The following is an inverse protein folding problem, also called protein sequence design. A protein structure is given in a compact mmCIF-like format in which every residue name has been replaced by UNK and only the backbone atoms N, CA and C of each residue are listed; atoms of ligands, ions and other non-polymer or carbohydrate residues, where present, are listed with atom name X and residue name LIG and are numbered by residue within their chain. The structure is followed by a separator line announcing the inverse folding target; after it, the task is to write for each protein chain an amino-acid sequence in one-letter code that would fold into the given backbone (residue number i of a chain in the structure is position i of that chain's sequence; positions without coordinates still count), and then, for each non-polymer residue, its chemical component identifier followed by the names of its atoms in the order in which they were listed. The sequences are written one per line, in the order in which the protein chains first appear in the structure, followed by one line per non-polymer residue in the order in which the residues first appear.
data_IF_596267262184
#
_entry.id   IF_596267262184
#
_cell.length_a   1.000
_cell.length_b   1.000
_cell.length_c   1.000
_cell.angle_alpha   90.00
_cell.angle_beta   90.00
_cell.angle_gamma   90.00
#
_symmetry.space_group_name_H-M   'P 1'
#
loop_
_entity.id
_entity.type
_entity.pdbx_description
1 polymer ?
#
# COMPACT_ATOMS: atom_id res chain seq x y z
N UNK A 1 -98.12 20.33 -17.52
CA UNK A 1 -96.27 20.47 -17.26
C UNK A 1 -95.62 19.50 -16.50
N UNK A 2 -95.28 18.37 -16.85
CA UNK A 2 -95.39 17.13 -15.77
C UNK A 2 -93.87 17.26 -15.59
N UNK A 3 -93.45 17.13 -14.27
CA UNK A 3 -91.89 16.67 -13.71
C UNK A 3 -92.22 15.49 -12.84
N UNK A 4 -90.80 14.63 -13.55
CA UNK A 4 -90.91 13.37 -13.52
C UNK A 4 -90.33 13.24 -11.74
N UNK A 5 -90.35 12.73 -11.19
CA UNK A 5 -90.31 11.85 -9.26
C UNK A 5 -88.60 11.45 -9.57
N UNK A 6 -88.00 11.25 -9.04
CA UNK A 6 -86.49 10.77 -9.06
C UNK A 6 -86.94 9.78 -8.00
N UNK A 7 -85.82 8.78 -8.16
CA UNK A 7 -86.44 7.18 -7.39
C UNK A 7 -85.17 7.54 -5.91
N UNK A 8 -86.13 7.31 -4.95
CA UNK A 8 -85.05 7.28 -3.21
C UNK A 8 -83.63 6.15 -3.55
N UNK A 9 -82.99 6.89 -2.79
CA UNK A 9 -81.90 5.75 -2.70
C UNK A 9 -81.99 4.87 -1.71
N UNK A 10 -81.56 3.53 -1.29
CA UNK A 10 -81.79 3.09 -0.17
C UNK A 10 -79.85 3.42 1.18
N UNK A 11 -80.89 3.98 1.78
CA UNK A 11 -79.85 4.13 3.15
C UNK A 11 -78.96 2.95 3.53
N UNK A 12 -77.68 3.25 3.57
CA UNK A 12 -76.93 2.21 4.02
C UNK A 12 -76.04 2.31 5.87
N UNK A 13 -76.36 2.12 6.46
CA UNK A 13 -76.11 2.45 8.18
C UNK A 13 -74.55 2.10 8.01
N UNK A 14 -73.82 2.86 8.73
CA UNK A 14 -72.63 3.11 8.84
C UNK A 14 -72.11 1.86 9.56
N UNK A 15 -70.73 1.20 9.44
CA UNK A 15 -69.98 0.31 9.90
C UNK A 15 -69.81 0.79 11.53
N UNK A 16 -69.94 -1.08 12.24
CA UNK A 16 -69.78 -0.58 13.87
C UNK A 16 -68.51 -0.12 13.71
N UNK A 17 -67.49 0.53 14.41
CA UNK A 17 -66.62 1.20 15.27
C UNK A 17 -65.75 -0.82 15.72
N UNK A 18 -64.63 -0.80 14.98
CA UNK A 18 -63.42 -1.90 15.19
C UNK A 18 -62.97 -1.16 16.76
N UNK A 19 -62.66 -1.80 17.81
CA UNK A 19 -61.89 -1.36 18.97
C UNK A 19 -60.52 -1.01 18.49
N UNK A 20 -59.87 -0.22 18.53
CA UNK A 20 -58.32 0.20 18.01
C UNK A 20 -57.16 -0.16 18.92
N UNK A 21 -57.39 -0.92 19.87
CA UNK A 21 -56.32 -1.54 21.36
C UNK A 21 -56.24 -2.55 20.80
N UNK A 22 -56.70 -3.42 19.66
CA UNK A 22 -55.82 -4.28 19.48
C UNK A 22 -54.37 -4.89 18.55
N UNK A 23 -54.14 -3.71 17.97
CA UNK A 23 -53.29 -4.08 16.73
C UNK A 23 -52.08 -2.77 16.89
N UNK A 24 -52.00 -2.25 18.02
CA UNK A 24 -50.54 -1.61 18.60
C UNK A 24 -49.50 -2.42 19.15
N UNK A 25 -49.88 -3.72 19.92
CA UNK A 25 -48.95 -4.86 20.49
C UNK A 25 -48.25 -5.17 19.89
N UNK A 26 -48.68 -5.73 18.48
CA UNK A 26 -47.92 -6.55 17.59
C UNK A 26 -46.73 -6.04 16.52
N UNK A 27 -47.12 -4.73 16.75
CA UNK A 27 -46.35 -3.94 15.79
C UNK A 27 -44.68 -3.32 16.10
N UNK A 28 -45.13 -3.55 17.74
CA UNK A 28 -43.84 -2.78 18.66
C UNK A 28 -43.23 -4.03 18.89
N UNK A 29 -43.30 -5.54 18.73
CA UNK A 29 -42.63 -6.83 19.09
C UNK A 29 -41.86 -6.89 17.49
N UNK A 30 -42.13 -6.42 16.30
CA UNK A 30 -41.55 -6.65 15.06
C UNK A 30 -40.42 -6.11 14.79
N UNK A 31 -40.30 -5.19 15.60
CA UNK A 31 -39.06 -3.62 14.99
C UNK A 31 -37.71 -3.62 15.97
N UNK A 32 -38.19 -4.41 17.02
CA UNK A 32 -36.81 -4.76 17.63
C UNK A 32 -35.76 -6.14 17.50
N UNK A 33 -36.09 -6.77 16.07
CA UNK A 33 -35.10 -8.00 15.80
C UNK A 33 -34.60 -7.30 14.88
N UNK A 34 -34.59 -6.06 14.11
CA UNK A 34 -33.97 -5.53 12.92
C UNK A 34 -32.64 -4.73 13.49
N UNK A 35 -32.09 -4.46 14.58
CA UNK A 35 -30.86 -4.07 14.78
C UNK A 35 -29.16 -5.19 15.48
N UNK A 36 -29.20 -5.83 14.28
CA UNK A 36 -28.51 -6.42 14.52
C UNK A 36 -27.18 -5.54 13.82
N UNK A 37 -26.15 -4.93 15.08
CA UNK A 37 -24.83 -4.54 14.07
C UNK A 37 -24.58 -5.07 13.29
N UNK A 38 -24.39 -4.75 12.10
CA UNK A 38 -23.45 -5.23 10.92
C UNK A 38 -22.34 -5.12 11.82
N UNK A 39 -21.59 -6.21 11.74
CA UNK A 39 -19.95 -6.90 12.14
C UNK A 39 -19.45 -6.09 10.70
N UNK A 40 -19.30 -4.32 11.61
CA UNK A 40 -17.76 -3.59 10.24
C UNK A 40 -16.66 -4.98 10.17
N UNK A 41 -16.73 -5.50 9.40
CA UNK A 41 -16.09 -6.07 8.79
C UNK A 41 -14.28 -5.40 9.27
N UNK A 42 -13.60 -6.26 9.82
CA UNK A 42 -12.14 -5.39 10.34
C UNK A 42 -11.76 -4.98 8.98
N UNK A 43 -11.73 -3.60 8.73
CA UNK A 43 -10.53 -3.68 6.83
C UNK A 43 -9.33 -4.22 7.43
N UNK A 44 -9.02 -4.91 6.33
CA UNK A 44 -7.55 -5.55 6.93
C UNK A 44 -6.53 -4.72 6.44
N UNK A 45 -6.00 -4.58 7.29
CA UNK A 45 -4.53 -3.10 7.19
C UNK A 45 -3.21 -3.72 6.17
N UNK A 46 -3.12 -3.30 5.05
CA UNK A 46 -2.49 -3.81 4.36
C UNK A 46 -1.22 -3.01 4.23
N UNK A 47 0.32 -3.52 4.47
CA UNK A 47 1.14 -2.37 4.11
C UNK A 47 1.90 -3.28 2.41
N UNK A 48 2.31 -2.19 1.48
CA UNK A 48 2.83 -3.12 0.69
C UNK A 48 4.03 -2.38 -0.05
N UNK A 49 4.88 -2.49 -0.93
CA UNK A 49 5.96 -1.73 -1.53
C UNK A 49 5.15 -0.10 -2.18
N UNK A 50 5.85 0.87 -2.06
CA UNK A 50 5.77 2.46 -2.04
C UNK A 50 4.97 2.71 -0.97
N UNK A 51 4.21 2.42 -0.12
CA UNK A 51 3.83 3.09 1.37
C UNK A 51 4.64 3.62 2.32
N UNK A 52 4.40 4.29 2.93
CA UNK A 52 5.63 5.24 3.70
C UNK A 52 5.40 4.72 5.41
N UNK A 53 6.16 4.26 5.71
CA UNK A 53 6.55 4.21 7.04
C UNK A 53 7.15 5.32 8.02
N UNK A 54 6.97 5.75 9.30
CA UNK A 54 7.40 6.52 10.16
C UNK A 54 8.63 5.92 11.18
N UNK A 55 9.56 6.35 10.79
CA UNK A 55 11.01 6.03 12.19
C UNK A 55 9.91 6.23 13.53
N UNK A 56 11.01 5.92 14.44
CA UNK A 56 10.82 6.54 15.89
C UNK A 56 11.59 7.92 16.01
N UNK A 57 12.57 8.35 15.35
CA UNK A 57 13.72 9.28 15.36
C UNK A 57 13.64 10.15 14.43
N UNK A 58 13.35 9.77 13.27
CA UNK A 58 13.89 10.28 11.83
C UNK A 58 13.10 10.47 10.93
N UNK A 59 13.32 10.41 9.51
CA UNK A 59 12.61 10.62 8.60
C UNK A 59 11.39 9.47 8.68
N UNK A 60 10.02 9.90 7.36
CA UNK A 60 9.76 8.86 7.07
C UNK A 60 10.32 8.04 5.71
N UNK A 61 10.44 7.01 5.77
CA UNK A 61 10.78 5.81 4.58
C UNK A 61 10.14 5.39 3.71
N UNK A 62 10.05 5.33 2.46
CA UNK A 62 8.99 4.25 1.16
C UNK A 62 9.48 2.75 1.72
N UNK A 63 8.82 2.51 2.07
CA UNK A 63 8.54 0.41 1.80
C UNK A 63 9.20 0.43 0.43
N UNK A 64 10.01 -0.49 -0.27
CA UNK A 64 10.85 -0.90 -1.38
C UNK A 64 10.05 -2.27 -1.71
N UNK A 65 10.64 -3.67 -0.95
CA UNK A 65 9.57 -4.64 -1.30
C UNK A 65 9.12 -5.54 -0.02
N UNK A 66 8.03 -5.81 0.42
CA UNK A 66 8.21 -6.92 1.24
C UNK A 66 8.66 -8.33 1.14
N UNK A 67 8.99 -8.85 2.01
CA UNK A 67 9.93 -10.30 1.78
C UNK A 67 9.38 -11.24 2.96
N UNK A 68 10.01 -12.39 3.21
CA UNK A 68 9.58 -13.23 4.02
C UNK A 68 10.90 -14.26 4.48
N UNK A 69 10.71 -15.04 5.47
CA UNK A 69 11.58 -15.82 5.76
C UNK A 69 11.01 -16.63 6.69
N UNK A 70 10.58 -17.87 6.13
CA UNK A 70 9.31 -18.87 6.50
C UNK A 70 8.11 -17.91 7.53
N UNK A 71 7.92 -18.19 8.30
CA UNK A 71 6.35 -17.07 8.73
C UNK A 71 6.53 -15.91 8.68
N UNK A 72 8.34 -15.20 9.27
CA UNK A 72 8.33 -13.67 9.30
C UNK A 72 8.12 -13.25 8.17
N UNK A 73 7.79 -11.68 8.37
CA UNK A 73 7.89 -10.95 7.37
C UNK A 73 8.74 -9.50 7.63
N UNK A 74 8.93 -9.35 6.30
CA UNK A 74 9.90 -8.00 6.23
C UNK A 74 10.26 -7.38 5.40
N UNK A 75 9.94 -5.71 5.55
CA UNK A 75 10.50 -4.87 4.60
C UNK A 75 11.83 -4.43 4.02
N UNK A 76 12.59 -4.06 2.43
CA UNK A 76 13.10 -3.70 1.92
C UNK A 76 13.16 -2.02 1.77
N UNK A 77 14.01 -1.24 2.26
CA UNK A 77 14.10 -0.03 2.07
C UNK A 77 15.25 0.42 2.09
N UNK A 78 15.88 1.49 1.43
CA UNK A 78 17.29 2.34 1.37
C UNK A 78 17.63 2.52 2.63
N UNK A 79 18.81 2.41 2.56
CA UNK A 79 19.92 2.07 3.66
C UNK A 79 19.91 3.54 4.06
N UNK A 80 19.77 4.79 2.99
CA UNK A 80 20.35 6.12 3.41
C UNK A 80 19.04 6.88 4.07
N UNK A 81 17.90 5.93 3.72
CA UNK A 81 17.00 6.61 4.42
C UNK A 81 17.08 6.12 6.30
N UNK A 82 17.20 4.67 6.70
CA UNK A 82 17.04 4.28 7.37
C UNK A 82 17.78 4.50 8.52
N UNK A 83 19.21 4.28 7.93
CA UNK A 83 20.66 5.14 8.83
C UNK A 83 20.78 4.37 9.94
N UNK A 84 19.80 4.23 10.87
CA UNK A 84 20.65 3.39 12.21
C UNK A 84 19.28 2.41 12.58
N UNK A 85 20.12 0.99 12.88
CA UNK A 85 19.51 -0.20 13.53
C UNK A 85 19.07 -0.21 15.05
N UNK A 86 17.79 -0.86 14.75
CA UNK A 86 16.79 -0.28 16.07
C UNK A 86 15.80 0.01 16.34
N UNK A 87 15.68 1.08 14.97
CA UNK A 87 14.36 2.18 15.09
C UNK A 87 13.07 1.62 15.03
N UNK A 88 12.29 1.85 16.02
CA UNK A 88 10.67 1.53 15.45
C UNK A 88 10.20 2.03 14.34
N UNK A 89 8.88 1.69 13.56
CA UNK A 89 8.72 2.16 12.35
C UNK A 89 7.20 2.10 13.01
N UNK A 90 6.71 2.44 12.33
CA UNK A 90 4.89 2.98 12.46
C UNK A 90 4.26 3.47 11.53
N UNK A 91 2.93 2.91 10.95
CA UNK A 91 2.42 3.21 9.75
C UNK A 91 1.47 3.86 9.72
N UNK A 92 1.77 5.25 11.02
CA UNK A 92 0.97 6.20 10.58
C UNK A 92 2.15 7.10 11.19
N UNK A 93 1.92 9.09 10.61
CA UNK A 93 2.95 10.09 11.06
C UNK A 93 2.21 10.01 12.40
N UNK A 94 1.13 10.22 12.99
CA UNK A 94 1.32 10.37 14.56
C UNK A 94 1.83 9.29 15.78
N UNK A 95 3.03 8.66 14.79
CA UNK A 95 3.66 7.30 15.38
C UNK A 95 2.99 6.63 16.85
N UNK A 96 1.48 5.90 16.50
CA UNK A 96 0.74 5.45 17.01
C UNK A 96 0.46 4.09 16.78
N UNK A 97 0.89 3.23 15.76
CA UNK A 97 0.84 2.20 15.49
C UNK A 97 1.83 2.02 14.92
N UNK A 98 2.99 1.45 15.49
CA UNK A 98 3.82 0.17 15.50
C UNK A 98 3.66 -1.13 14.24
N UNK A 99 4.66 -0.74 13.55
CA UNK A 99 4.82 -2.15 12.63
C UNK A 99 5.56 -2.81 12.65
N UNK A 100 7.02 -2.25 13.46
CA UNK A 100 7.96 -3.40 13.31
C UNK A 100 9.31 -2.54 13.76
N UNK A 101 10.60 -2.99 13.67
CA UNK A 101 12.01 -2.88 14.05
C UNK A 101 13.04 -3.17 13.21
N UNK A 102 14.24 -1.90 12.94
CA UNK A 102 15.32 -2.29 11.72
C UNK A 102 15.61 -3.25 12.30
N UNK A 103 16.19 -4.32 11.58
CA UNK A 103 16.86 -5.77 12.44
C UNK A 103 18.60 -5.36 11.60
N UNK A 104 18.41 -4.45 10.32
CA UNK A 104 19.88 -4.30 9.48
C UNK A 104 19.79 -3.10 8.77
N UNK A 105 21.05 -2.58 8.40
CA UNK A 105 21.10 -1.38 7.61
C UNK A 105 22.49 -1.62 6.98
N UNK A 106 22.85 -1.75 5.73
CA UNK A 106 24.10 -1.81 4.83
C UNK A 106 23.63 -0.63 4.57
N UNK A 107 24.67 0.70 4.66
CA UNK A 107 24.93 2.14 3.84
C UNK A 107 25.95 2.70 5.21
N UNK A 108 26.91 3.48 4.40
CA UNK A 108 27.20 3.12 2.86
C UNK A 108 27.90 2.02 2.43
N UNK A 109 28.07 1.59 1.34
CA UNK A 109 29.08 0.57 0.18
C UNK A 109 27.54 -0.38 -0.23
N UNK A 110 26.54 -0.68 0.55
CA UNK A 110 25.40 -0.72 -0.33
C UNK A 110 24.45 0.39 0.29
N UNK A 111 23.18 0.05 -0.40
CA UNK A 111 22.22 1.06 -0.02
C UNK A 111 20.72 0.26 0.47
N UNK A 112 20.90 -0.42 1.17
CA UNK A 112 19.55 -1.31 1.68
C UNK A 112 19.64 -1.05 3.45
N UNK A 113 18.19 -1.72 3.59
CA UNK A 113 17.89 -1.97 5.25
C UNK A 113 16.91 -2.92 5.34
N UNK A 114 16.53 -3.63 6.57
CA UNK A 114 15.80 -4.59 6.74
C UNK A 114 14.62 -4.33 7.74
N UNK A 115 13.93 -4.22 7.63
CA UNK A 115 12.81 -3.80 9.06
C UNK A 115 12.02 -5.20 8.94
N UNK A 116 11.97 -5.63 10.40
CA UNK A 116 11.00 -7.15 10.68
C UNK A 116 10.19 -6.57 11.08
N UNK A 117 8.67 -7.01 10.67
CA UNK A 117 7.37 -6.67 10.85
C UNK A 117 7.16 -7.66 12.25
N UNK A 118 6.53 -6.56 12.98
CA UNK A 118 6.32 -7.25 14.55
C UNK A 118 4.86 -7.44 14.83
N UNK A 119 3.73 -6.05 13.86
CA UNK A 119 2.41 -6.66 14.18
C UNK A 119 1.69 -7.76 13.13
N UNK A 120 1.12 -8.42 14.07
CA UNK A 120 0.26 -9.49 13.33
C UNK A 120 -1.30 -8.75 12.84
N UNK A 121 -1.74 -7.50 12.93
CA UNK A 121 -2.84 -6.64 12.77
C UNK A 121 -2.62 -6.93 10.98
N UNK A 122 -1.47 -6.50 10.86
CA UNK A 122 -1.12 -6.12 9.09
C UNK A 122 -1.02 -7.33 8.38
N UNK A 123 -1.19 -7.22 6.98
CA UNK A 123 -0.53 -8.12 5.98
C UNK A 123 0.42 -7.44 5.47
N UNK A 124 1.46 -8.42 4.82
CA UNK A 124 2.58 -7.81 3.95
C UNK A 124 2.50 -8.19 2.72
N UNK A 125 1.54 -8.33 1.78
CA UNK A 125 1.48 -8.97 0.76
C UNK A 125 3.11 -8.98 -0.62
N UNK A 126 3.17 -9.65 -1.24
CA UNK A 126 4.46 -8.92 -2.29
C UNK A 126 3.64 -8.22 -3.60
N UNK A 127 3.46 -7.43 -2.98
CA UNK A 127 2.97 -6.31 -3.84
C UNK A 127 3.39 -4.80 -4.04
N UNK A 128 3.16 -3.81 -5.09
CA UNK A 128 3.31 -2.29 -4.56
C UNK A 128 2.42 -2.13 -5.07
N UNK A 129 2.21 -0.86 -4.12
CA UNK A 129 1.36 0.01 -4.67
C UNK A 129 1.19 1.11 -6.08
N UNK A 130 0.17 0.34 -6.66
CA UNK A 130 0.59 1.15 -7.95
C UNK A 130 0.17 3.21 -8.54
N UNK A 131 -0.10 3.71 -7.25
CA UNK A 131 -0.34 4.72 -7.40
C UNK A 131 -2.01 5.26 -7.55
N UNK A 132 -2.48 3.89 -8.31
CA UNK A 132 -4.04 4.52 -8.59
C UNK A 132 -4.86 3.77 -7.36
N UNK A 133 -6.02 4.34 -7.19
CA UNK A 133 -7.18 3.60 -6.33
C UNK A 133 -7.30 2.14 -6.45
N UNK A 134 -6.95 1.58 -5.70
CA UNK A 134 -7.13 0.22 -5.15
C UNK A 134 -6.17 -0.67 -6.29
N UNK A 135 -5.10 0.17 -6.69
CA UNK A 135 -4.17 -0.93 -7.94
C UNK A 135 -3.04 -1.32 -7.05
N UNK A 136 -2.72 -2.58 -7.30
CA UNK A 136 -1.60 -3.05 -6.57
C UNK A 136 -0.97 -3.65 -8.13
N UNK A 137 0.41 -3.85 -7.62
CA UNK A 137 1.08 -4.60 -8.85
C UNK A 137 1.98 -5.82 -8.41
N UNK A 138 1.62 -6.99 -8.39
CA UNK A 138 2.05 -8.43 -7.91
C UNK A 138 3.36 -8.17 -8.01
N UNK A 139 4.39 -8.46 -7.44
CA UNK A 139 5.64 -8.73 -7.24
C UNK A 139 6.07 -10.78 -7.06
N UNK A 140 6.29 -11.64 -7.41
CA UNK A 140 6.61 -12.62 -6.99
C UNK A 140 8.08 -13.52 -7.06
N UNK A 141 8.62 -12.73 -7.70
CA UNK A 141 10.20 -13.09 -7.09
C UNK A 141 11.22 -11.39 -7.44
N UNK A 142 12.34 -12.09 -7.42
CA UNK A 142 13.02 -10.96 -7.57
C UNK A 142 14.87 -11.65 -8.94
N UNK A 143 15.52 -10.32 -9.41
CA UNK A 143 15.86 -10.71 -10.33
C UNK A 143 17.10 -10.01 -10.55
N UNK A 144 18.64 -9.93 -10.92
CA UNK A 144 19.35 -9.20 -11.04
C UNK A 144 19.03 -7.99 -12.53
N UNK A 145 19.53 -6.93 -12.51
CA UNK A 145 19.33 -6.02 -13.51
C UNK A 145 20.49 -6.64 -14.90
N UNK A 146 19.85 -6.65 -16.34
CA UNK A 146 20.53 -6.87 -17.16
C UNK A 146 20.76 -5.03 -18.18
N UNK A 147 21.59 -5.06 -18.66
CA UNK A 147 21.73 -3.68 -19.61
C UNK A 147 20.86 -4.44 -20.82
N UNK A 148 20.02 -3.21 -21.34
CA UNK A 148 18.78 -3.85 -22.24
C UNK A 148 17.20 -3.55 -21.61
N UNK A 149 17.56 -4.34 -20.64
CA UNK A 149 15.72 -4.79 -19.44
C UNK A 149 15.24 -3.28 -19.87
N UNK A 150 13.84 -3.78 -19.59
CA UNK A 150 12.96 -2.72 -19.18
C UNK A 150 12.59 -3.01 -17.94
N UNK A 151 12.59 -1.74 -16.89
CA UNK A 151 12.46 -1.28 -15.80
C UNK A 151 11.66 -0.44 -15.57
N UNK A 152 10.48 -0.44 -14.57
CA UNK A 152 9.64 0.46 -13.96
C UNK A 152 9.21 0.73 -12.76
N UNK A 153 8.84 1.66 -12.25
CA UNK A 153 8.69 2.00 -11.06
C UNK A 153 7.38 3.32 -10.65
N UNK A 154 6.79 2.90 -9.65
CA UNK A 154 5.09 3.22 -9.55
C UNK A 154 5.25 4.76 -8.67
N UNK A 155 5.52 5.76 -8.83
CA UNK A 155 5.32 7.02 -8.23
C UNK A 155 4.18 7.11 -8.06
N UNK A 156 4.18 7.95 -6.24
CA UNK A 156 2.74 7.93 -5.70
C UNK A 156 2.02 9.28 -6.31
N UNK A 157 2.55 10.14 -6.71
CA UNK A 157 2.13 11.36 -7.32
C UNK A 157 1.70 11.04 -9.02
N UNK A 158 2.99 10.63 -9.84
CA UNK A 158 3.09 10.54 -11.27
C UNK A 158 2.33 9.78 -11.88
N UNK A 159 2.50 8.56 -11.28
CA UNK A 159 2.46 7.00 -11.56
C UNK A 159 3.48 6.28 -12.62
N UNK A 160 3.22 5.39 -13.31
CA UNK A 160 4.16 4.67 -13.74
C UNK A 160 4.87 5.22 -14.75
N UNK A 161 6.26 5.19 -14.32
CA UNK A 161 7.57 5.48 -15.03
C UNK A 161 8.06 4.32 -15.58
N UNK A 162 8.68 4.25 -16.90
CA UNK A 162 9.11 3.05 -17.51
C UNK A 162 10.78 2.98 -18.15
N UNK A 163 11.75 2.83 -18.12
CA UNK A 163 12.65 3.40 -19.17
C UNK A 163 13.94 1.96 -19.45
N UNK A 164 14.68 2.11 -20.09
CA UNK A 164 16.06 0.40 -20.03
C UNK A 164 17.02 0.96 -19.01
N UNK A 165 17.08 -0.14 -18.64
CA UNK A 165 18.55 -0.49 -18.27
C UNK A 165 20.21 -0.04 -18.93
N UNK A 166 20.67 1.04 -18.67
CA UNK A 166 21.78 1.10 -19.66
C UNK A 166 23.17 0.85 -19.02
N UNK A 167 23.15 0.78 -17.78
CA UNK A 167 24.10 0.25 -17.14
C UNK A 167 24.27 -0.48 -15.59
N UNK A 168 25.23 -1.12 -15.39
CA UNK A 168 25.16 -2.00 -13.81
C UNK A 168 26.79 -1.76 -13.65
N UNK A 169 26.73 -1.94 -12.21
CA UNK A 169 27.83 -1.77 -11.14
C UNK A 169 28.41 -0.18 -11.20
N UNK A 170 27.28 0.37 -11.54
CA UNK A 170 27.88 1.71 -11.32
C UNK A 170 27.81 2.55 -9.56
N UNK A 171 28.28 3.40 -9.87
CA UNK A 171 28.82 4.06 -8.04
C UNK A 171 27.74 5.43 -7.62
N UNK A 172 27.51 5.85 -6.46
CA UNK A 172 27.06 6.92 -5.79
C UNK A 172 27.83 7.68 -5.01
N UNK A 173 28.36 8.59 -5.12
CA UNK A 173 28.52 9.51 -3.87
C UNK A 173 27.81 9.79 -2.82
N UNK A 174 27.90 9.83 -1.54
CA UNK A 174 27.42 10.22 -0.84
C UNK A 174 28.71 10.78 0.33
N UNK A 175 27.54 12.13 1.24
CA UNK A 175 28.73 12.41 2.22
C UNK A 175 29.44 11.93 2.98
N UNK A 176 28.56 10.63 3.25
CA UNK A 176 28.86 9.35 4.45
C UNK A 176 29.68 8.40 3.96
N UNK A 177 29.59 8.37 2.13
CA UNK A 177 30.86 7.30 1.72
C UNK A 177 29.97 6.96 -0.20
N UNK A 178 30.66 5.96 -0.39
CA UNK A 178 30.58 5.79 -1.79
C UNK A 178 29.23 4.37 -2.07
N UNK A 179 28.07 4.40 -2.27
CA UNK A 179 27.30 3.18 -2.80
C UNK A 179 27.85 2.85 -4.22
N UNK A 180 28.08 1.23 -3.99
CA UNK A 180 28.43 0.35 -5.18
C UNK A 180 27.89 -0.42 -5.82
N UNK A 181 27.91 -1.19 -6.83
CA UNK A 181 27.29 -2.31 -7.15
C UNK A 181 26.09 -1.64 -8.06
N UNK A 182 25.51 -0.52 -8.28
CA UNK A 182 24.30 -0.06 -8.60
C UNK A 182 24.08 0.07 -10.26
N UNK A 183 22.62 0.00 -10.31
CA UNK A 183 22.03 -0.17 -11.96
C UNK A 183 21.95 0.90 -12.30
N UNK A 184 21.56 1.65 -13.31
CA UNK A 184 20.88 2.93 -13.85
C UNK A 184 20.30 2.56 -14.83
N UNK A 185 19.05 3.07 -14.98
CA UNK A 185 17.91 3.28 -16.12
C UNK A 185 17.29 4.74 -16.44
N UNK A 186 17.18 4.66 -17.61
CA UNK A 186 16.91 5.99 -18.22
C UNK A 186 14.94 6.28 -17.65
N UNK A 187 14.73 5.37 -16.71
CA UNK A 187 13.37 5.80 -15.96
C UNK A 187 13.78 7.25 -15.21
N UNK A 188 12.64 8.03 -15.04
CA UNK A 188 12.63 9.20 -14.18
C UNK A 188 11.82 9.51 -13.26
N UNK A 189 11.96 10.00 -12.35
CA UNK A 189 11.71 10.18 -11.16
C UNK A 189 11.05 12.00 -11.01
N UNK A 190 9.81 11.74 -10.52
CA UNK A 190 9.45 13.09 -10.12
C UNK A 190 9.42 13.45 -8.82
N UNK A 191 9.28 14.75 -8.24
CA UNK A 191 9.03 15.11 -6.65
C UNK A 191 8.05 15.14 -6.67
N UNK A 192 7.90 14.16 -5.24
CA UNK A 192 6.85 13.84 -4.47
C UNK A 192 6.21 12.56 -5.02
N UNK A 193 6.89 11.33 -5.78
CA UNK A 193 6.79 10.23 -6.48
C UNK A 193 7.30 9.41 -5.00
N UNK A 194 8.33 9.80 -4.57
CA UNK A 194 8.62 8.76 -3.15
C UNK A 194 9.78 8.22 -3.65
N UNK A 195 10.26 7.12 -2.81
CA UNK A 195 11.27 6.36 -3.21
C UNK A 195 10.48 5.12 -3.32
N UNK A 196 10.10 4.60 -4.23
CA UNK A 196 9.47 3.62 -5.09
C UNK A 196 10.27 2.20 -5.42
N UNK A 197 10.48 1.19 -5.38
CA UNK A 197 10.82 0.10 -5.81
C UNK A 197 10.82 0.01 -7.61
N UNK A 198 11.98 -0.68 -7.83
CA UNK A 198 12.12 -0.73 -9.40
C UNK A 198 11.77 -1.96 -9.79
N UNK A 199 10.67 -2.43 -10.57
CA UNK A 199 10.62 -3.37 -11.04
C UNK A 199 10.51 -4.32 -12.44
N UNK A 200 10.50 -5.37 -12.90
CA UNK A 200 9.86 -5.66 -14.75
C UNK A 200 9.07 -6.76 -14.52
N UNK A 201 7.65 -6.45 -15.09
CA UNK A 201 6.82 -7.41 -14.87
C UNK A 201 6.28 -7.65 -13.32
N UNK A 202 6.13 -9.15 -12.74
CA UNK A 202 6.43 -9.52 -11.82
C UNK A 202 7.98 -9.19 -11.14
N UNK A 203 8.66 -8.91 -11.23
CA UNK A 203 10.13 -8.94 -10.72
C UNK A 203 10.10 -8.32 -10.20
N UNK A 204 11.05 -8.23 -8.72
CA UNK A 204 11.78 -7.12 -8.19
C UNK A 204 13.34 -6.90 -8.48
N UNK A 205 13.56 -5.49 -9.06
CA UNK A 205 15.09 -5.51 -9.87
C UNK A 205 16.10 -4.67 -8.67
N UNK A 206 15.29 -3.40 -8.02
CA UNK A 206 16.09 -2.54 -8.10
C UNK A 206 15.43 -1.69 -6.28
N UNK A 207 15.99 -0.53 -5.56
CA UNK A 207 15.69 0.26 -4.60
C UNK A 207 16.58 1.51 -4.97
N UNK A 208 15.64 2.38 -5.24
CA UNK A 208 16.09 4.02 -6.18
C UNK A 208 16.91 4.27 -4.66
N UNK A 209 18.20 4.63 -5.26
CA UNK A 209 19.14 5.33 -4.61
C UNK A 209 19.31 6.46 -4.52
N UNK A 210 18.82 7.57 -6.37
CA UNK A 210 19.11 8.53 -6.70
C UNK A 210 18.33 9.10 -8.00
N UNK A 211 17.81 10.00 -8.19
CA UNK A 211 16.89 9.80 -9.64
C UNK A 211 16.83 11.20 -9.79
N UNK A 212 16.94 11.53 -11.19
CA UNK A 212 16.64 12.99 -12.21
C UNK A 212 14.90 13.11 -12.51
N UNK A 213 14.55 14.40 -12.85
CA UNK A 213 13.53 14.14 -12.84
C UNK A 213 13.11 14.37 -14.32
N UNK A 214 11.80 13.87 -14.99
CA UNK A 214 11.90 13.99 -16.40
C UNK A 214 11.86 14.69 -17.08
N UNK A 215 12.32 16.15 -17.18
CA UNK A 215 12.34 16.88 -17.86
C UNK A 215 13.93 17.64 -17.60
N UNK A 216 14.85 16.41 -17.13
CA UNK A 216 16.19 16.62 -17.25
C UNK A 216 17.10 15.56 -17.75
N UNK A 217 16.26 14.85 -18.69
CA UNK A 217 16.47 13.87 -19.09
C UNK A 217 16.70 12.37 -18.74
N UNK A 218 15.91 12.28 -17.82
CA UNK A 218 15.94 11.12 -16.98
C UNK A 218 17.15 10.33 -16.51
N UNK A 219 17.85 9.70 -15.60
CA UNK A 219 18.29 9.34 -15.31
C UNK A 219 18.27 8.87 -13.60
N UNK A 220 18.07 7.24 -13.30
CA UNK A 220 17.90 6.51 -11.99
C UNK A 220 18.81 5.73 -11.79
N UNK A 221 19.39 5.71 -10.31
CA UNK A 221 20.24 4.67 -10.37
C UNK A 221 19.78 3.75 -8.96
N UNK A 222 19.88 2.71 -9.44
CA UNK A 222 18.73 1.67 -8.17
C UNK A 222 20.03 0.62 -7.46
N UNK A 223 19.81 0.52 -6.24
CA UNK A 223 20.59 -0.71 -5.49
C UNK A 223 19.70 -2.10 -5.36
N UNK A 224 20.87 -2.75 -6.54
CA UNK A 224 20.11 -4.23 -6.91
C UNK A 224 19.33 -4.84 -5.59
N UNK A 225 18.21 -5.68 -5.90
CA UNK A 225 17.48 -6.23 -4.20
C UNK A 225 18.16 -7.46 -4.12
N UNK A 226 18.51 -8.16 -4.69
CA UNK A 226 19.36 -9.78 -4.95
C UNK A 226 20.35 -9.62 -3.90
N UNK A 227 21.32 -8.90 -3.91
CA UNK A 227 22.29 -8.83 -2.62
C UNK A 227 21.67 -8.45 -1.02
N UNK A 228 21.02 -8.21 -1.01
CA UNK A 228 20.02 -7.56 0.08
C UNK A 228 19.20 -8.89 0.24
N UNK A 229 18.63 -9.55 -0.08
CA UNK A 229 18.01 -10.76 -0.05
C UNK A 229 18.72 -11.73 -0.18
N UNK A 230 19.95 -11.65 -0.37
CA UNK A 230 20.96 -13.24 0.11
C UNK A 230 21.64 -12.82 1.74
N UNK A 231 21.58 -11.31 1.89
CA UNK A 231 22.69 -11.16 2.82
C UNK A 231 21.54 -11.44 4.48
N UNK A 232 20.25 -11.58 4.09
CA UNK A 232 18.85 -11.60 5.17
C UNK A 232 18.33 -13.02 5.14
N UNK A 233 18.87 -13.78 3.73
CA UNK A 233 18.17 -15.07 3.66
C UNK A 233 16.44 -14.99 3.28
N UNK A 234 16.37 -13.65 2.39
CA UNK A 234 14.95 -13.67 2.34
C UNK A 234 14.69 -13.78 1.14
N UNK A 235 13.19 -14.04 0.60
CA UNK A 235 12.58 -14.09 -0.77
C UNK A 235 11.62 -13.13 -0.55
N UNK A 236 10.78 -12.54 -1.96
CA UNK A 236 10.03 -12.00 -2.35
C UNK A 236 8.82 -12.66 -1.65
N UNK A 237 7.94 -11.94 -0.99
CA UNK A 237 6.32 -12.92 -0.46
C UNK A 237 5.38 -11.66 -0.48
#
# INVERSE_FOLDING_TARGET
VNVPRAPLTPYHAPPKPVPLTAAFAAVLLAVLTALAPAAAGAQEQVIRGGDVLYSSTGPSCTVGFNAGRGAERYALMQGHCVRDAGLVWYADAARTVEVGRTEGVSFPGDDFAVIHYTNPAFTYPGELSSGLPGGAIEITGAAGPSVGQQVCHAGGTTGLHCGTVVSVNDTVAYPEGTVFGLFRSHACVEPGDGAVPAFSGGTALGLIVSGASCSSGGATFYQPVVPALQAYGLTIS
#
